data_IF_762968605110
#
_entry.id   IF_762968605110
#
_cell.length_a   1.000
_cell.length_b   1.000
_cell.length_c   1.000
_cell.angle_alpha   90.00
_cell.angle_beta   90.00
_cell.angle_gamma   90.00
#
_symmetry.space_group_name_H-M   'P 1'
#
loop_
_entity.id
_entity.type
_entity.pdbx_description
1 polymer ?
#
# COMPACT_ATOMS: atom_id res chain seq x y z
N UNK A 1 36.11 -66.28 -88.28
CA UNK A 1 37.07 -66.10 -87.53
C UNK A 1 36.75 -64.91 -86.26
N UNK A 2 36.69 -65.33 -85.20
CA UNK A 2 36.63 -64.32 -84.04
C UNK A 2 35.18 -63.41 -84.01
N UNK A 3 34.21 -64.43 -83.04
CA UNK A 3 34.00 -63.91 -81.63
C UNK A 3 33.34 -62.62 -81.91
N UNK A 4 32.38 -62.49 -80.83
CA UNK A 4 31.12 -62.89 -79.62
C UNK A 4 29.62 -62.44 -80.01
N UNK A 5 28.84 -63.40 -79.51
CA UNK A 5 27.29 -63.42 -79.24
C UNK A 5 27.17 -63.01 -77.78
N UNK A 6 26.04 -62.83 -76.95
CA UNK A 6 24.72 -62.56 -77.58
C UNK A 6 23.92 -60.99 -76.61
N UNK A 7 22.65 -61.17 -77.20
CA UNK A 7 21.80 -61.03 -76.20
C UNK A 7 21.25 -59.80 -75.16
N UNK A 8 19.84 -59.48 -74.74
CA UNK A 8 18.56 -59.88 -75.79
C UNK A 8 17.53 -58.79 -74.65
N UNK A 9 16.71 -58.02 -75.17
CA UNK A 9 15.77 -57.03 -75.14
C UNK A 9 14.90 -57.25 -73.85
N UNK A 10 14.89 -56.46 -73.03
CA UNK A 10 13.66 -55.72 -72.17
C UNK A 10 12.55 -56.46 -72.04
N UNK A 11 11.92 -56.73 -71.19
CA UNK A 11 10.23 -56.40 -70.36
C UNK A 11 10.10 -56.63 -69.07
N UNK A 12 9.47 -55.85 -68.48
CA UNK A 12 8.51 -55.86 -67.70
C UNK A 12 9.06 -55.69 -66.07
N UNK A 13 8.29 -54.37 -65.58
CA UNK A 13 7.75 -54.07 -64.18
C UNK A 13 7.71 -55.39 -63.04
N UNK A 14 8.08 -54.62 -61.75
CA UNK A 14 6.73 -54.31 -60.72
C UNK A 14 7.58 -53.62 -59.88
N UNK A 15 6.21 -52.86 -59.46
CA UNK A 15 6.31 -51.90 -57.75
C UNK A 15 7.45 -52.26 -56.89
N UNK A 16 7.76 -51.39 -56.12
CA UNK A 16 7.67 -50.89 -54.57
C UNK A 16 8.17 -52.40 -53.68
N UNK A 17 9.42 -51.65 -52.43
CA UNK A 17 9.25 -51.50 -51.41
C UNK A 17 10.37 -50.59 -50.95
N UNK A 18 9.96 -49.30 -50.62
CA UNK A 18 10.96 -48.54 -50.04
C UNK A 18 11.39 -49.06 -48.46
N UNK A 19 12.70 -49.61 -48.28
CA UNK A 19 12.74 -49.32 -46.72
C UNK A 19 14.67 -49.01 -46.82
N UNK A 20 14.56 -48.17 -46.14
CA UNK A 20 15.48 -47.12 -46.07
C UNK A 20 15.51 -46.23 -44.96
N UNK A 21 16.13 -46.72 -43.67
CA UNK A 21 15.68 -46.53 -42.24
C UNK A 21 16.00 -45.28 -41.90
N UNK A 22 15.72 -44.57 -40.99
CA UNK A 22 15.40 -43.13 -40.89
C UNK A 22 17.09 -42.62 -40.07
N UNK A 23 17.80 -41.89 -40.72
CA UNK A 23 19.03 -41.42 -40.42
C UNK A 23 18.03 -40.42 -39.40
N UNK A 24 18.45 -41.22 -38.04
CA UNK A 24 18.41 -39.95 -36.86
C UNK A 24 18.97 -38.36 -37.02
N UNK A 25 18.78 -37.42 -37.68
CA UNK A 25 19.22 -36.31 -37.38
C UNK A 25 18.73 -36.06 -36.15
N UNK A 26 20.03 -35.72 -35.28
CA UNK A 26 20.03 -35.23 -34.09
C UNK A 26 19.59 -33.58 -34.60
N UNK A 27 18.50 -32.83 -33.29
CA UNK A 27 18.45 -32.01 -33.47
C UNK A 27 19.59 -30.73 -33.71
N UNK A 28 19.16 -30.02 -34.34
CA UNK A 28 20.06 -28.75 -34.44
C UNK A 28 19.87 -27.57 -33.45
N UNK A 29 20.50 -27.00 -33.07
CA UNK A 29 20.42 -25.80 -31.72
C UNK A 29 19.16 -25.11 -32.28
N UNK A 30 17.80 -25.67 -31.48
CA UNK A 30 17.07 -24.65 -31.78
C UNK A 30 17.41 -22.98 -31.57
N UNK A 31 16.61 -22.32 -32.77
CA UNK A 31 16.74 -20.82 -32.65
C UNK A 31 15.17 -20.54 -31.41
N UNK A 32 15.89 -20.00 -30.51
CA UNK A 32 14.79 -19.43 -29.41
C UNK A 32 14.34 -18.66 -29.76
N UNK A 33 12.72 -18.67 -30.09
CA UNK A 33 12.15 -17.52 -30.70
C UNK A 33 12.34 -16.08 -29.64
N UNK A 34 12.20 -15.50 -30.17
CA UNK A 34 12.17 -14.32 -29.63
C UNK A 34 10.77 -13.35 -28.96
N UNK A 35 10.53 -12.97 -27.42
CA UNK A 35 9.46 -12.87 -27.11
C UNK A 35 9.00 -10.92 -27.24
N UNK A 36 8.41 -11.23 -27.66
CA UNK A 36 7.92 -9.69 -27.76
C UNK A 36 6.06 -9.41 -26.50
N UNK A 37 6.73 -8.10 -25.62
CA UNK A 37 5.63 -7.87 -24.50
C UNK A 37 4.53 -6.94 -25.49
N UNK A 38 3.38 -7.28 -25.28
CA UNK A 38 2.35 -6.32 -25.68
C UNK A 38 1.50 -5.64 -24.61
N UNK A 39 2.88 -4.84 -24.20
CA UNK A 39 2.79 -3.31 -22.90
C UNK A 39 1.44 -3.02 -23.13
N UNK A 40 0.74 -2.59 -24.02
CA UNK A 40 -0.11 -1.66 -24.06
C UNK A 40 -1.74 -2.42 -23.98
N UNK A 41 -2.03 -4.25 -24.03
CA UNK A 41 -2.55 -5.03 -23.71
C UNK A 41 -2.67 -5.06 -22.55
N UNK A 42 -1.19 -5.55 -21.95
CA UNK A 42 -0.35 -6.58 -20.70
C UNK A 42 -0.53 -5.88 -19.39
N UNK A 43 -0.39 -4.35 -19.95
CA UNK A 43 0.10 -3.41 -18.32
C UNK A 43 -1.41 -2.55 -18.33
N UNK A 44 -2.40 -2.25 -17.27
CA UNK A 44 -3.51 -1.46 -17.72
C UNK A 44 -3.06 0.08 -17.40
N UNK A 45 -2.52 0.50 -16.32
CA UNK A 45 -2.58 1.56 -16.28
C UNK A 45 -0.57 1.45 -16.31
N UNK A 46 -0.11 3.31 -17.33
CA UNK A 46 1.01 3.42 -17.03
C UNK A 46 1.42 3.57 -15.84
N UNK A 47 3.44 3.59 -15.86
CA UNK A 47 3.88 3.78 -14.04
C UNK A 47 3.62 5.49 -14.32
N UNK A 48 3.17 5.60 -12.83
CA UNK A 48 3.47 6.90 -12.02
C UNK A 48 4.15 6.91 -10.58
N UNK A 49 4.10 7.65 -10.43
CA UNK A 49 4.70 7.55 -8.55
C UNK A 49 3.62 6.79 -7.72
N UNK A 50 2.73 7.10 -8.05
CA UNK A 50 1.44 6.36 -7.31
C UNK A 50 1.17 4.80 -7.92
N UNK A 51 1.12 4.75 -8.93
CA UNK A 51 1.11 3.19 -9.89
C UNK A 51 2.40 2.59 -9.68
N UNK A 52 3.51 2.92 -8.94
CA UNK A 52 4.58 2.11 -9.22
C UNK A 52 4.60 0.69 -8.24
N UNK A 53 3.70 0.69 -7.13
CA UNK A 53 3.75 -0.85 -6.70
C UNK A 53 3.08 -2.10 -7.60
N UNK A 54 1.72 -1.42 -7.78
CA UNK A 54 1.25 -2.19 -8.43
C UNK A 54 1.84 -2.67 -10.41
N UNK A 55 2.33 -1.49 -10.92
CA UNK A 55 3.25 -1.30 -12.18
C UNK A 55 4.20 -2.08 -12.13
N UNK A 56 4.80 -2.77 -11.13
CA UNK A 56 6.05 -3.24 -10.55
C UNK A 56 5.59 -4.76 -10.37
N UNK A 57 5.03 -4.81 -9.62
CA UNK A 57 4.01 -6.39 -9.91
C UNK A 57 3.93 -7.09 -10.79
N UNK A 58 2.76 -6.23 -11.62
CA UNK A 58 2.43 -6.73 -12.93
C UNK A 58 3.50 -6.85 -13.73
N UNK A 59 4.85 -5.92 -14.17
CA UNK A 59 5.89 -6.22 -15.00
C UNK A 59 6.78 -7.23 -14.37
N UNK A 60 6.89 -7.46 -13.23
CA UNK A 60 7.36 -8.91 -12.82
C UNK A 60 6.75 -9.93 -13.18
N UNK A 61 5.71 -10.29 -12.66
CA UNK A 61 4.79 -11.44 -13.15
C UNK A 61 4.77 -11.91 -14.46
N UNK A 62 4.25 -10.90 -15.87
CA UNK A 62 4.86 -11.13 -17.19
C UNK A 62 5.88 -11.40 -17.08
N UNK A 63 7.30 -10.71 -16.58
CA UNK A 63 8.48 -11.42 -17.04
C UNK A 63 8.95 -12.56 -16.18
N UNK A 64 8.25 -12.99 -15.45
CA UNK A 64 8.41 -14.26 -14.68
C UNK A 64 7.21 -15.47 -15.70
N UNK A 65 6.45 -15.09 -16.12
CA UNK A 65 5.37 -15.77 -16.51
C UNK A 65 6.71 -16.23 -18.50
N UNK A 66 6.77 -15.40 -18.61
CA UNK A 66 7.77 -15.59 -20.48
C UNK A 66 9.48 -16.03 -19.58
N UNK A 67 9.73 -16.24 -18.63
CA UNK A 67 11.25 -16.62 -18.23
C UNK A 67 12.32 -15.58 -18.87
N UNK A 68 12.03 -14.39 -18.13
CA UNK A 68 12.50 -13.55 -18.89
C UNK A 68 13.24 -12.65 -17.71
N UNK A 69 12.84 -12.72 -16.37
CA UNK A 69 13.33 -12.07 -14.97
C UNK A 69 14.81 -11.89 -15.18
N UNK A 70 15.42 -12.73 -15.63
CA UNK A 70 16.91 -13.02 -15.39
C UNK A 70 17.35 -11.24 -16.72
N UNK A 71 17.27 -11.29 -17.06
CA UNK A 71 17.16 -9.95 -17.97
C UNK A 71 17.54 -9.33 -17.24
N UNK A 72 16.53 -8.34 -16.45
CA UNK A 72 16.11 -7.35 -15.35
C UNK A 72 16.92 -7.82 -13.55
N UNK A 73 17.38 -9.18 -13.58
CA UNK A 73 17.79 -9.30 -12.53
C UNK A 73 19.31 -8.61 -12.26
N UNK A 74 19.72 -9.04 -13.81
CA UNK A 74 21.25 -8.91 -13.68
C UNK A 74 22.26 -10.42 -13.49
N UNK A 75 20.96 -11.89 -13.41
CA UNK A 75 21.56 -12.88 -13.24
C UNK A 75 21.98 -13.18 -14.75
N UNK A 76 21.22 -13.29 -15.63
CA UNK A 76 21.87 -13.19 -17.27
C UNK A 76 22.35 -11.64 -18.00
N UNK A 77 24.20 -11.20 -17.77
CA UNK A 77 24.05 -10.45 -17.98
C UNK A 77 24.54 -10.16 -19.51
N UNK A 78 24.85 -9.06 -19.96
CA UNK A 78 25.18 -8.76 -21.51
C UNK A 78 26.30 -9.57 -22.03
N UNK A 79 26.38 -10.56 -22.52
CA UNK A 79 27.57 -11.83 -23.03
C UNK A 79 28.74 -10.46 -23.81
N UNK A 80 29.91 -10.47 -23.53
CA UNK A 80 31.17 -9.66 -23.89
C UNK A 80 31.56 -10.11 -25.21
N UNK A 81 31.50 -9.12 -26.36
CA UNK A 81 31.52 -9.05 -27.32
C UNK A 81 33.26 -9.92 -28.01
N UNK A 82 33.63 -9.89 -26.95
CA UNK A 82 35.33 -10.44 -27.13
C UNK A 82 34.97 -11.86 -26.66
N UNK A 83 34.08 -12.71 -25.98
CA UNK A 83 33.93 -14.02 -25.25
C UNK A 83 33.64 -15.30 -26.76
N UNK A 84 35.01 -16.00 -27.20
CA UNK A 84 34.50 -16.58 -28.08
C UNK A 84 34.14 -18.31 -27.96
N UNK A 85 33.62 -18.42 -26.08
CA UNK A 85 32.78 -19.22 -25.88
C UNK A 85 31.71 -19.04 -26.13
N UNK A 86 31.02 -18.09 -26.31
CA UNK A 86 29.74 -17.91 -26.93
C UNK A 86 28.97 -17.62 -27.89
N UNK A 87 28.22 -18.54 -28.81
CA UNK A 87 27.86 -18.74 -29.91
C UNK A 87 27.51 -17.05 -30.99
N UNK A 88 27.72 -16.88 -31.35
CA UNK A 88 27.23 -15.28 -32.28
C UNK A 88 25.77 -15.28 -32.00
N UNK A 89 24.75 -15.97 -32.57
CA UNK A 89 23.60 -16.40 -32.81
C UNK A 89 23.29 -16.30 -30.99
N UNK A 90 23.88 -16.95 -30.03
CA UNK A 90 23.07 -16.22 -28.76
C UNK A 90 23.34 -15.14 -28.26
N UNK A 91 24.69 -14.71 -28.54
CA UNK A 91 24.62 -12.92 -28.24
C UNK A 91 24.03 -12.14 -28.74
N UNK A 92 23.61 -12.14 -30.25
CA UNK A 92 22.28 -11.72 -30.88
C UNK A 92 21.09 -12.05 -30.07
N UNK A 93 20.65 -13.01 -30.15
CA UNK A 93 19.61 -12.99 -29.59
C UNK A 93 19.72 -12.57 -28.17
N UNK A 94 20.25 -12.58 -27.27
CA UNK A 94 20.39 -12.02 -26.20
C UNK A 94 20.44 -10.26 -26.37
N UNK A 95 21.04 -9.54 -26.83
CA UNK A 95 20.31 -8.41 -27.35
C UNK A 95 18.77 -8.26 -27.55
N UNK A 96 19.21 -9.00 -28.44
CA UNK A 96 17.01 -8.29 -29.15
C UNK A 96 16.35 -8.63 -28.53
N UNK A 97 16.44 -10.12 -27.55
CA UNK A 97 15.27 -10.03 -26.37
C UNK A 97 15.70 -8.57 -25.08
N UNK A 98 16.78 -8.31 -24.77
CA UNK A 98 16.91 -7.39 -23.86
C UNK A 98 16.71 -6.03 -24.56
N UNK A 99 16.58 -5.50 -25.50
CA UNK A 99 16.05 -4.71 -26.58
C UNK A 99 14.38 -4.68 -26.66
N UNK A 100 13.77 -5.90 -26.93
CA UNK A 100 12.37 -5.79 -26.81
C UNK A 100 11.86 -5.83 -25.05
N UNK A 101 12.54 -6.02 -23.94
CA UNK A 101 12.24 -5.97 -22.86
C UNK A 101 12.52 -4.58 -22.55
N UNK A 102 13.34 -3.59 -22.79
CA UNK A 102 13.92 -2.10 -22.89
C UNK A 102 12.73 -1.10 -23.18
N UNK A 103 12.42 -1.59 -24.59
CA UNK A 103 11.11 -1.07 -25.27
C UNK A 103 9.74 -0.91 -24.71
N UNK A 104 9.86 -2.05 -24.09
CA UNK A 104 8.58 -2.68 -23.34
C UNK A 104 8.41 -1.70 -21.51
N UNK A 105 9.72 -1.60 -21.27
CA UNK A 105 9.94 -0.47 -20.04
C UNK A 105 9.18 0.19 -20.43
N UNK A 106 10.50 0.91 -21.51
CA UNK A 106 9.95 2.92 -21.73
C UNK A 106 8.53 3.18 -22.07
N UNK A 107 7.65 1.72 -23.04
CA UNK A 107 6.58 1.78 -23.30
C UNK A 107 5.37 1.99 -22.67
N UNK A 108 5.61 1.46 -21.06
CA UNK A 108 4.95 1.14 -19.86
C UNK A 108 5.07 2.38 -19.32
N UNK A 109 6.12 2.97 -18.94
CA UNK A 109 6.34 4.66 -18.58
C UNK A 109 5.50 6.07 -19.42
N UNK A 110 4.67 6.98 -18.20
CA UNK A 110 4.19 7.67 -18.19
C UNK A 110 5.49 9.03 -19.14
N UNK A 111 5.05 9.56 -20.14
CA UNK A 111 5.68 10.50 -20.26
C UNK A 111 6.46 11.96 -19.04
N UNK A 112 6.15 11.84 -17.99
CA UNK A 112 6.78 12.14 -17.10
C UNK A 112 7.93 11.65 -16.43
N UNK A 113 7.99 10.51 -16.88
CA UNK A 113 9.39 8.84 -15.83
C UNK A 113 9.99 8.76 -17.72
N UNK A 114 9.46 8.73 -18.33
CA UNK A 114 10.60 8.47 -19.39
C UNK A 114 11.68 9.25 -19.76
N UNK A 115 11.82 10.93 -18.93
CA UNK A 115 13.08 11.36 -19.07
C UNK A 115 14.63 10.27 -18.37
N UNK A 116 13.83 10.17 -17.32
CA UNK A 116 14.44 9.04 -15.80
C UNK A 116 15.69 7.98 -16.82
N UNK A 117 14.77 7.72 -17.70
CA UNK A 117 15.23 6.13 -17.76
C UNK A 117 15.80 6.24 -19.35
N UNK A 118 15.71 7.27 -20.57
CA UNK A 118 15.47 7.07 -21.94
C UNK A 118 17.39 7.25 -22.08
N UNK A 119 18.15 7.30 -21.44
CA UNK A 119 19.25 7.18 -21.33
C UNK A 119 19.62 6.00 -21.29
N UNK A 120 18.98 4.84 -20.38
CA UNK A 120 19.50 3.56 -20.58
C UNK A 120 20.01 2.51 -21.53
N UNK A 121 21.07 2.28 -21.63
CA UNK A 121 21.19 1.28 -22.89
C UNK A 121 21.01 -0.34 -22.31
N UNK A 122 20.58 -0.71 -21.14
CA UNK A 122 20.07 -2.40 -21.26
C UNK A 122 18.50 -2.10 -19.92
N UNK A 123 17.58 -2.98 -20.13
CA UNK A 123 16.85 -3.45 -19.42
C UNK A 123 16.66 -3.09 -18.20
N UNK A 124 17.83 -4.11 -17.85
CA UNK A 124 18.62 -4.09 -16.13
C UNK A 124 18.93 -2.81 -15.82
N UNK A 125 19.73 -1.93 -16.27
CA UNK A 125 19.72 -0.61 -15.85
C UNK A 125 18.25 0.25 -15.72
N UNK A 126 18.12 0.17 -16.84
CA UNK A 126 16.46 0.85 -16.85
C UNK A 126 15.81 0.56 -15.35
N UNK A 127 15.72 -0.70 -15.07
CA UNK A 127 14.84 -1.34 -14.38
C UNK A 127 15.57 -0.87 -12.78
N UNK A 128 16.95 -1.27 -12.58
CA UNK A 128 17.58 -0.54 -11.41
C UNK A 128 17.34 0.79 -10.97
N UNK A 129 16.97 1.75 -12.16
CA UNK A 129 17.10 3.05 -11.80
C UNK A 129 15.47 3.56 -11.59
N UNK A 130 14.38 3.02 -11.96
CA UNK A 130 13.17 3.22 -11.44
C UNK A 130 13.05 2.51 -10.07
N UNK A 131 13.08 1.27 -9.57
CA UNK A 131 13.86 0.80 -8.69
C UNK A 131 14.33 2.08 -7.41
N UNK A 132 15.31 2.34 -7.96
CA UNK A 132 15.88 3.08 -7.18
C UNK A 132 15.43 4.64 -6.66
N UNK A 133 14.54 5.35 -7.98
CA UNK A 133 14.16 6.15 -7.54
C UNK A 133 12.70 5.90 -6.81
N UNK A 134 11.90 5.10 -6.75
CA UNK A 134 10.67 4.82 -6.25
C UNK A 134 10.93 4.43 -4.89
N UNK A 135 12.47 3.62 -4.97
CA UNK A 135 13.03 3.04 -3.56
C UNK A 135 12.65 4.09 -2.62
N UNK A 136 13.66 5.30 -3.80
CA UNK A 136 13.86 6.84 -2.24
C UNK A 136 12.68 7.44 -2.15
N UNK A 137 11.65 7.55 -3.14
CA UNK A 137 10.57 8.34 -2.62
C UNK A 137 9.13 7.35 -2.28
N UNK A 138 9.73 6.23 -1.88
CA UNK A 138 8.94 5.20 -1.02
C UNK A 138 9.44 5.31 0.67
N UNK A 139 10.67 5.36 0.66
CA UNK A 139 10.90 5.59 1.79
C UNK A 139 11.29 6.77 2.40
N UNK A 140 10.91 7.84 1.57
CA UNK A 140 11.08 9.60 2.27
C UNK A 140 9.15 9.48 2.61
N UNK A 141 8.59 8.53 1.65
CA UNK A 141 6.84 9.23 2.25
C UNK A 141 6.49 8.03 3.61
N UNK A 142 7.32 6.76 3.64
CA UNK A 142 7.55 6.10 4.87
C UNK A 142 7.65 6.54 6.08
N UNK A 143 8.80 7.38 5.75
CA UNK A 143 9.17 7.92 7.46
C UNK A 143 8.44 9.29 7.71
N UNK A 144 7.59 9.87 6.31
CA UNK A 144 6.58 11.07 7.01
C UNK A 144 5.67 10.50 7.26
N UNK A 145 4.90 9.03 6.63
CA UNK A 145 3.68 8.61 7.51
C UNK A 145 3.78 7.68 8.70
N UNK A 146 5.42 7.66 9.14
CA UNK A 146 5.72 6.97 10.21
C UNK A 146 6.08 8.02 11.58
N UNK A 147 6.45 9.33 10.80
CA UNK A 147 7.07 10.68 11.74
C UNK A 147 5.09 10.99 12.26
N UNK A 148 4.02 10.88 11.41
CA UNK A 148 2.41 11.29 11.38
C UNK A 148 2.33 10.44 12.27
N UNK A 149 2.44 9.05 12.28
CA UNK A 149 2.05 8.11 13.20
C UNK A 149 2.58 8.48 15.27
N UNK A 150 3.91 8.90 14.99
CA UNK A 150 4.49 9.13 16.08
C UNK A 150 3.99 10.37 16.54
N UNK A 151 3.45 11.32 15.77
CA UNK A 151 3.01 12.34 16.30
C UNK A 151 1.11 12.62 16.68
N UNK A 152 0.61 11.13 16.36
CA UNK A 152 -0.49 10.97 16.61
C UNK A 152 -0.19 11.00 18.05
N UNK A 153 -0.98 11.68 19.23
CA UNK A 153 -0.92 11.92 20.67
C UNK A 153 -2.69 11.96 20.64
N UNK A 154 -3.25 11.38 21.69
CA UNK A 154 -4.35 11.72 22.20
C UNK A 154 -4.39 12.95 22.62
N UNK A 155 -5.49 14.01 21.71
CA UNK A 155 -5.53 15.04 22.26
C UNK A 155 -7.03 15.53 22.34
N UNK A 156 -7.90 16.24 22.52
CA UNK A 156 -9.41 15.94 21.95
C UNK A 156 -10.15 15.28 21.22
N UNK A 157 -9.54 14.25 20.46
CA UNK A 157 -10.03 13.43 19.90
C UNK A 157 -10.83 12.13 20.69
N UNK A 158 -11.65 11.55 20.31
CA UNK A 158 -11.91 10.07 20.78
C UNK A 158 -11.29 8.97 19.80
N UNK A 159 -11.26 7.79 20.86
CA UNK A 159 -10.13 6.94 21.26
C UNK A 159 -10.71 6.04 20.02
N UNK A 160 -11.40 6.20 19.48
CA UNK A 160 -12.24 5.56 17.77
C UNK A 160 -11.36 6.60 16.57
N UNK A 161 -11.92 7.98 16.64
CA UNK A 161 -11.25 8.41 15.79
C UNK A 161 -9.60 8.18 15.36
N UNK A 162 -8.78 8.47 16.56
CA UNK A 162 -7.60 7.94 16.95
C UNK A 162 -7.16 7.00 16.29
N UNK A 163 -7.87 5.42 16.32
CA UNK A 163 -7.64 3.77 16.33
C UNK A 163 -7.82 4.14 14.62
N UNK A 164 -8.93 5.29 13.99
CA UNK A 164 -9.05 4.91 12.50
C UNK A 164 -8.21 5.36 11.84
N UNK A 165 -7.84 6.46 12.49
CA UNK A 165 -6.64 7.51 11.82
C UNK A 165 -4.88 6.61 11.77
N UNK A 166 -4.60 6.19 12.90
CA UNK A 166 -3.58 5.09 13.05
C UNK A 166 -4.04 3.43 11.77
N UNK A 167 -4.84 3.52 11.98
CA UNK A 167 -4.91 2.35 10.86
C UNK A 167 -4.72 3.08 9.30
N UNK A 168 -5.99 3.96 8.91
CA UNK A 168 -5.40 4.66 7.53
C UNK A 168 -3.23 4.79 7.17
N UNK A 169 -2.88 5.18 8.02
CA UNK A 169 -1.96 5.72 8.45
C UNK A 169 -0.91 3.89 8.12
N UNK A 170 -1.16 3.06 8.58
CA UNK A 170 -0.61 1.93 8.50
C UNK A 170 -0.82 1.15 7.42
N UNK A 171 -2.35 1.08 6.58
CA UNK A 171 -2.48 0.84 5.67
C UNK A 171 -1.73 1.38 4.70
N UNK A 172 -1.82 2.50 4.00
CA UNK A 172 -0.74 3.49 3.33
C UNK A 172 0.75 2.96 3.17
N UNK A 173 1.34 3.04 4.57
CA UNK A 173 2.60 2.32 4.43
C UNK A 173 2.81 0.95 3.95
N UNK A 174 1.47 0.38 4.18
CA UNK A 174 1.55 -1.12 3.89
C UNK A 174 1.11 -1.05 2.21
N UNK A 175 0.82 -0.42 1.65
CA UNK A 175 0.57 0.14 -0.56
C UNK A 175 2.12 0.68 -0.50
N UNK A 176 3.08 0.92 0.28
CA UNK A 176 4.27 1.44 -0.17
C UNK A 176 4.90 -0.07 -0.21
N UNK A 177 4.78 -0.89 0.30
CA UNK A 177 5.90 -2.02 0.32
C UNK A 177 6.46 -2.42 1.53
N UNK A 178 6.18 -1.29 2.68
CA UNK A 178 6.93 -1.20 3.60
C UNK A 178 5.96 -1.38 5.05
N UNK A 179 5.42 -2.63 5.47
CA UNK A 179 4.35 -2.75 6.18
C UNK A 179 4.48 -2.83 7.71
N UNK A 180 3.89 -2.23 8.65
CA UNK A 180 4.71 -1.83 10.01
C UNK A 180 3.97 -2.98 10.98
N UNK A 181 4.74 -4.16 11.53
CA UNK A 181 4.31 -5.16 12.32
C UNK A 181 3.50 -4.66 12.94
N UNK A 182 2.74 -5.55 13.85
CA UNK A 182 1.66 -5.90 14.63
C UNK A 182 2.27 -5.33 16.10
N UNK A 183 3.23 -5.50 16.21
CA UNK A 183 3.52 -5.05 17.68
C UNK A 183 4.50 -3.62 17.90
N UNK A 184 4.88 -3.33 16.59
CA UNK A 184 5.08 -1.81 16.80
C UNK A 184 3.95 -0.88 16.41
N UNK A 185 2.76 -1.38 15.69
CA UNK A 185 1.47 -0.98 15.56
C UNK A 185 1.15 -1.01 16.99
N UNK A 186 1.39 -1.96 17.62
CA UNK A 186 0.45 -1.62 18.77
C UNK A 186 1.32 -0.88 20.18
N UNK A 187 2.16 -0.83 19.71
CA UNK A 187 3.62 0.18 20.48
C UNK A 187 3.19 1.60 20.21
N UNK A 188 3.18 1.82 19.11
CA UNK A 188 2.64 3.22 18.58
C UNK A 188 1.19 3.75 19.44
N UNK A 189 0.18 2.84 19.04
CA UNK A 189 -1.18 3.04 19.43
C UNK A 189 -0.86 3.12 20.97
N UNK A 190 -0.47 2.41 21.80
CA UNK A 190 -0.18 2.45 23.32
C UNK A 190 0.63 4.08 23.77
N UNK A 191 1.45 4.13 23.05
CA UNK A 191 2.20 5.08 23.28
C UNK A 191 1.34 6.86 22.71
N UNK A 192 0.40 6.76 21.80
CA UNK A 192 -0.68 8.15 21.61
C UNK A 192 -1.74 8.08 22.46
N UNK A 193 -2.10 6.95 23.46
CA UNK A 193 -2.77 6.86 24.19
C UNK A 193 -2.48 7.55 25.56
N UNK A 194 -3.66 8.13 26.09
CA UNK A 194 -3.49 9.17 27.62
C UNK A 194 -3.26 7.99 28.87
N UNK A 195 -2.72 8.48 30.01
CA UNK A 195 -2.59 8.12 31.17
C UNK A 195 -3.93 7.23 31.57
N UNK A 196 -4.70 7.29 31.24
CA UNK A 196 -6.14 6.68 31.50
C UNK A 196 -6.19 5.31 31.09
N UNK A 197 -5.00 4.81 29.69
CA UNK A 197 -4.98 3.59 29.15
C UNK A 197 -3.67 3.06 29.55
N UNK A 198 -2.80 3.45 30.54
CA UNK A 198 -1.76 2.77 31.56
C UNK A 198 -1.66 1.71 32.05
N UNK A 199 -3.28 1.19 32.78
CA UNK A 199 -3.73 0.07 33.08
C UNK A 199 -4.08 -1.10 32.39
N UNK A 200 -4.61 -0.93 31.20
CA UNK A 200 -4.77 -2.00 30.34
C UNK A 200 -3.09 -1.93 29.45
N UNK A 201 -2.57 -1.01 29.35
CA UNK A 201 -1.02 -1.08 28.17
C UNK A 201 0.33 -2.03 28.98
N UNK A 202 -0.17 -2.15 30.26
CA UNK A 202 0.73 -2.84 30.92
C UNK A 202 0.69 -4.23 30.50
N UNK A 203 -0.57 -5.02 30.43
CA UNK A 203 -0.85 -6.40 30.31
C UNK A 203 -0.88 -6.76 28.97
N UNK A 204 -1.04 -5.73 28.06
CA UNK A 204 -0.98 -5.94 26.62
C UNK A 204 -0.02 -6.06 25.93
N UNK A 205 1.58 -5.33 26.86
CA UNK A 205 3.05 -5.57 26.31
C UNK A 205 3.39 -6.16 26.70
N UNK A 206 2.10 -7.14 27.66
CA UNK A 206 3.41 -8.30 28.48
C UNK A 206 2.99 -9.39 27.49
N UNK A 207 1.95 -9.57 26.25
CA UNK A 207 1.79 -11.03 26.14
C UNK A 207 2.65 -11.14 25.19
N UNK A 208 2.78 -12.92 24.99
CA UNK A 208 3.92 -13.36 24.19
C UNK A 208 2.99 -13.72 22.59
N UNK A 209 1.99 -13.27 22.43
CA UNK A 209 1.56 -13.62 21.07
C UNK A 209 1.23 -11.73 20.47
N UNK A 210 1.66 -11.12 19.25
CA UNK A 210 1.33 -10.14 18.90
C UNK A 210 -0.66 -9.93 18.46
N UNK A 211 -0.83 -8.84 19.17
CA UNK A 211 -2.59 -8.80 19.19
C UNK A 211 -2.62 -8.18 17.20
N UNK A 212 -3.56 -8.42 16.84
CA UNK A 212 -4.00 -8.45 15.62
C UNK A 212 -4.71 -6.98 15.92
N UNK A 213 -4.95 -6.04 14.97
CA UNK A 213 -5.24 -4.42 14.96
C UNK A 213 -6.92 -4.72 15.70
N UNK A 214 -7.77 -5.05 14.93
CA UNK A 214 -8.75 -5.58 15.61
C UNK A 214 -9.28 -6.24 16.41
N UNK A 215 -8.53 -7.01 17.41
CA UNK A 215 -8.04 -7.77 18.85
C UNK A 215 -8.01 -6.30 19.59
N UNK A 216 -6.85 -5.64 19.39
CA UNK A 216 -6.55 -4.01 20.30
C UNK A 216 -7.47 -3.34 20.29
N UNK A 217 -7.87 -2.90 18.80
CA UNK A 217 -9.06 -1.98 18.80
C UNK A 217 -10.35 -2.32 19.93
N UNK A 218 -10.83 -3.22 19.88
CA UNK A 218 -12.07 -3.62 20.19
C UNK A 218 -11.74 -3.63 21.81
N UNK A 219 -10.42 -3.73 21.92
CA UNK A 219 -10.20 -3.56 24.25
C UNK A 219 -9.91 -2.98 24.29
N UNK A 220 -9.48 -1.20 23.81
CA UNK A 220 -9.24 -0.17 23.73
C UNK A 220 -10.47 0.72 23.65
N UNK A 221 -11.86 0.21 22.86
CA UNK A 221 -13.13 0.74 22.73
C UNK A 221 -13.71 0.50 24.33
N UNK A 222 -13.49 -1.03 24.48
CA UNK A 222 -14.37 -1.75 25.58
C UNK A 222 -13.50 -1.04 26.85
N UNK A 223 -12.33 -0.25 26.83
CA UNK A 223 -12.00 0.03 28.02
C UNK A 223 -12.60 1.46 28.33
N UNK A 224 -11.96 2.64 26.96
CA UNK A 224 -12.83 3.77 26.92
C UNK A 224 -14.27 3.81 27.13
N UNK A 225 -14.99 2.81 27.04
CA UNK A 225 -16.83 2.92 27.15
C UNK A 225 -16.40 2.73 29.02
N UNK A 226 -15.73 1.77 29.65
CA UNK A 226 -15.69 1.55 31.04
C UNK A 226 -14.87 2.98 31.65
N UNK A 227 -14.04 3.51 30.91
CA UNK A 227 -13.53 5.17 32.01
C UNK A 227 -14.91 6.23 31.86
N UNK A 228 -15.82 6.11 30.80
CA UNK A 228 -16.90 6.79 30.78
C UNK A 228 -17.76 6.70 31.42
N UNK A 229 -18.14 5.03 31.84
CA UNK A 229 -18.89 4.97 33.33
C UNK A 229 -18.47 5.45 34.19
N UNK A 230 -16.95 5.22 34.63
CA UNK A 230 -16.37 5.86 35.90
C UNK A 230 -16.39 7.08 36.44
N UNK A 231 -16.30 8.00 35.10
CA UNK A 231 -16.52 9.36 35.29
C UNK A 231 -17.90 9.76 35.40
N UNK A 232 -18.84 9.19 34.47
CA UNK A 232 -20.27 9.79 35.40
C UNK A 232 -20.94 8.65 36.43
N UNK A 233 -20.28 7.72 37.06
CA UNK A 233 -20.90 7.80 38.31
C UNK A 233 -20.45 8.51 39.24
N UNK A 234 -18.93 9.14 38.76
CA UNK A 234 -18.14 10.41 39.86
C UNK A 234 -18.45 11.29 40.34
N UNK A 235 -19.72 11.88 38.45
CA UNK A 235 -20.02 12.81 38.48
C UNK A 235 -21.46 12.97 39.44
N UNK A 236 -22.17 12.18 39.69
CA UNK A 236 -23.30 11.62 40.02
C UNK A 236 -22.78 11.59 41.77
N UNK A 237 -21.84 11.18 42.25
CA UNK A 237 -21.65 11.32 43.36
C UNK A 237 -20.82 12.66 43.95
N UNK A 238 -20.54 13.36 43.38
CA UNK A 238 -20.35 14.94 43.51
C UNK A 238 -21.61 15.77 43.37
N UNK A 239 -22.67 15.15 42.85
CA UNK A 239 -24.21 16.25 42.54
C UNK A 239 -24.74 15.92 43.86
N UNK A 240 -24.78 14.62 44.52
CA UNK A 240 -25.34 14.05 45.53
C UNK A 240 -24.78 14.77 46.93
N UNK A 241 -23.42 15.34 46.89
CA UNK A 241 -22.44 15.61 47.79
C UNK A 241 -23.22 17.08 48.21
N UNK A 242 -23.19 17.81 46.81
CA UNK A 242 -23.54 19.49 47.02
C UNK A 242 -24.82 19.66 47.03
N UNK A 243 -25.90 18.59 46.69
CA UNK A 243 -27.05 18.34 47.10
C UNK A 243 -27.41 18.65 48.74
N UNK A 244 -26.93 17.93 49.76
CA UNK A 244 -26.55 17.33 50.94
C UNK A 244 -25.96 18.23 52.02
N UNK A 245 -25.20 19.46 51.29
CA UNK A 245 -24.64 20.54 52.01
C UNK A 245 -25.82 21.64 52.05
N UNK A 246 -26.61 21.51 50.91
CA UNK A 246 -27.86 22.73 51.30
C UNK A 246 -28.74 22.26 51.58
N UNK A 247 -29.04 21.54 52.91
CA UNK A 247 -29.91 20.87 53.53
C UNK A 247 -29.64 21.02 54.98
N UNK A 248 -28.44 21.23 55.31
CA UNK A 248 -28.42 21.49 57.12
C UNK A 248 -27.88 23.29 57.52
N UNK A 249 -28.42 23.50 57.49
CA UNK A 249 -28.85 24.74 58.13
C UNK A 249 -30.31 24.47 59.06
N UNK A 250 -29.67 24.57 60.67
CA UNK A 250 -30.98 24.29 61.13
C UNK A 250 -31.57 25.46 62.05
N UNK A 251 -33.09 25.50 61.76
CA UNK A 251 -33.97 26.56 63.32
C UNK A 251 -33.06 27.31 64.29
N UNK A 252 -33.75 28.39 64.01
CA UNK A 252 -33.94 29.02 65.38
C UNK A 252 -34.95 30.86 65.41
N UNK A 253 -35.74 30.80 65.91
CA UNK A 253 -36.79 32.04 66.32
C UNK A 253 -38.05 31.78 65.54
N UNK A 254 -39.02 31.73 65.96
CA UNK A 254 -39.95 32.39 67.44
C UNK A 254 -40.43 33.53 66.75
N UNK A 255 -42.00 33.44 66.38
CA UNK A 255 -43.30 34.27 66.37
C UNK A 255 -43.56 35.70 66.87
N UNK A 256 -44.22 36.12 65.30
CA UNK A 256 -45.22 37.62 65.88
C UNK A 256 -44.81 38.69 65.38
N UNK A 257 -45.95 38.96 64.19
CA UNK A 257 -47.06 40.15 64.82
C UNK A 257 -46.68 41.21 63.78
N UNK A 258 -48.08 41.17 62.62
CA UNK A 258 -48.83 43.00 62.85
C UNK A 258 -48.02 43.86 61.81
N UNK A 259 -47.92 44.19 60.63
CA UNK A 259 -47.85 45.53 60.04
C UNK A 259 -48.79 45.87 58.95
N UNK A 260 -49.72 46.33 58.56
CA UNK A 260 -50.44 47.42 57.66
C UNK A 260 -50.05 48.07 56.38
N UNK A 261 -50.67 47.75 55.29
CA UNK A 261 -50.93 48.85 54.31
C UNK A 261 -49.96 49.45 53.45
N UNK A 262 -49.57 50.10 52.21
CA UNK A 262 -50.70 50.59 51.27
C UNK A 262 -50.04 49.94 49.84
N UNK A 263 -50.69 49.72 48.79
CA UNK A 263 -51.43 50.35 47.70
C UNK A 263 -50.46 51.56 46.56
N UNK A 264 -50.66 51.29 45.52
CA UNK A 264 -50.54 52.09 44.30
C UNK A 264 -48.82 52.17 43.73
N UNK A 265 -48.67 52.13 41.97
CA UNK A 265 -47.72 52.81 41.32
C UNK A 265 -48.06 52.37 40.03
N UNK A 266 -49.14 52.63 39.40
CA UNK A 266 -49.43 52.33 37.81
C UNK A 266 -47.94 52.94 37.23
N UNK A 267 -47.32 52.64 36.15
CA UNK A 267 -46.63 53.44 35.61
C UNK A 267 -46.77 53.10 33.70
N UNK A 268 -47.30 54.13 32.52
CA UNK A 268 -47.60 53.45 31.55
C UNK A 268 -46.57 53.91 30.47
N UNK A 269 -46.10 53.22 29.01
CA UNK A 269 -45.31 53.84 28.08
C UNK A 269 -44.27 53.91 28.22
N UNK A 270 -43.33 53.62 26.49
CA UNK A 270 -42.13 54.10 26.29
C UNK A 270 -41.68 52.94 25.31
N UNK A 271 -42.13 53.27 23.74
CA UNK A 271 -41.50 53.34 22.61
C UNK A 271 -40.79 53.15 22.26
N UNK A 272 -39.92 52.57 20.84
CA UNK A 272 -38.78 53.09 20.15
C UNK A 272 -37.57 52.98 20.84
N UNK A 273 -36.39 52.58 19.72
CA UNK A 273 -36.67 52.48 17.97
C UNK A 273 -34.98 51.63 17.93
N UNK A 274 -35.51 51.09 16.58
CA UNK A 274 -34.06 50.62 15.61
C UNK A 274 -32.53 51.16 16.11
N UNK A 275 -32.05 49.90 15.97
CA UNK A 275 -31.21 49.27 14.87
C UNK A 275 -30.35 49.08 13.84
N UNK A 276 -30.78 48.47 12.95
CA UNK A 276 -29.79 48.52 12.07
C UNK A 276 -28.40 47.89 12.24
N UNK A 277 -27.80 46.57 11.43
CA UNK A 277 -26.64 46.63 11.05
C UNK A 277 -26.12 45.15 10.27
N UNK A 278 -26.35 45.07 9.26
CA UNK A 278 -25.98 43.82 8.08
C UNK A 278 -24.78 44.71 8.19
N UNK A 279 -23.21 43.33 7.94
CA UNK A 279 -22.42 43.60 7.17
C UNK A 279 -21.89 41.83 6.95
N UNK A 280 -21.60 41.86 5.59
CA UNK A 280 -21.09 40.75 5.19
C UNK A 280 -19.50 40.37 5.29
N UNK A 281 -18.73 39.03 5.24
CA UNK A 281 -17.72 38.83 5.39
C UNK A 281 -17.13 39.04 3.60
N UNK A 282 -15.94 39.38 3.70
CA UNK A 282 -15.00 38.89 2.48
C UNK A 282 -13.98 37.33 2.87
#
# INVERSE_FOLDING_TARGET
MVSGEPSSHENSIPHSENTHNPISTSPSPTDIPLIALNIAAQINEKLTPSTFPQWRAQFEALLIGYNLLDYINGNNPCPSPNDSSIPILQKTHWIRQDKLILNAILASTNTTITPFIFATKTSHEAWHKLHTLYASKSCTRAMQLKEELTMIKKGNQSVQEDLHTVKALADEISLIDQPISNDDLTLYILNGLGADFHEIAAPIRARERPLMFEELHDLLVRHDAYLHRLDASTQQLVASANYTHRRCGSSQGSQNFKGFSKQNGSGRNGASSKNDSKSAPY
#
